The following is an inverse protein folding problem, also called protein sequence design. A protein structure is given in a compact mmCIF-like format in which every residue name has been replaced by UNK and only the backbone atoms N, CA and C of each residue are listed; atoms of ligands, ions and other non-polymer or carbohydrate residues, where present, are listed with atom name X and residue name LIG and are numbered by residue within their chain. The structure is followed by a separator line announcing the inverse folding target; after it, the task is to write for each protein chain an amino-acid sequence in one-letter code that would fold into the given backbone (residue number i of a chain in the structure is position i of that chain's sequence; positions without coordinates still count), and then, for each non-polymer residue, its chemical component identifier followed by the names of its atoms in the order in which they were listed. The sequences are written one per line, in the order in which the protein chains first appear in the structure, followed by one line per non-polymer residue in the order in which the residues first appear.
data_IF_663101438977
#
_entry.id   IF_663101438977
#
_cell.length_a   1.000
_cell.length_b   1.000
_cell.length_c   1.000
_cell.angle_alpha   90.00
_cell.angle_beta   90.00
_cell.angle_gamma   90.00
#
_symmetry.space_group_name_H-M   'P 1'
#
loop_
_entity.id
_entity.type
_entity.pdbx_description
1 polymer ?
#
# COMPACT_ATOMS: atom_id res chain seq x y z
N UNK A 1 5.30 -17.11 4.01
CA UNK A 1 4.19 -16.57 4.38
C UNK A 1 3.26 -17.80 3.89
N UNK A 2 2.02 -17.75 4.29
CA UNK A 2 0.75 -18.42 3.14
C UNK A 2 0.61 -17.36 2.24
N UNK A 3 -0.09 -17.72 1.05
CA UNK A 3 -0.42 -16.74 -0.08
C UNK A 3 -1.96 -17.02 0.30
N UNK A 4 -1.94 -15.52 1.43
CA UNK A 4 -4.08 -15.21 1.50
C UNK A 4 -4.71 -16.25 0.62
N UNK A 5 -5.30 -16.83 0.31
CA UNK A 5 -6.37 -17.30 -0.04
C UNK A 5 -7.65 -16.83 -0.58
N UNK A 6 -7.76 -15.69 -1.24
CA UNK A 6 -8.69 -15.43 -1.50
C UNK A 6 -10.09 -15.91 -2.16
N UNK A 7 -10.21 -16.97 -2.04
CA UNK A 7 -11.23 -18.02 -2.53
C UNK A 7 -12.87 -17.39 -2.38
N UNK A 8 -12.94 -16.14 -1.67
CA UNK A 8 -13.91 -15.21 -1.83
C UNK A 8 -13.88 -14.23 -1.28
N UNK A 9 -13.05 -13.28 -2.24
CA UNK A 9 -12.64 -11.76 -1.90
C UNK A 9 -14.08 -11.11 -2.06
N UNK A 10 -14.36 -9.88 -1.54
CA UNK A 10 -15.60 -8.96 -2.00
C UNK A 10 -15.26 -8.46 -3.45
N UNK A 11 -16.40 -8.78 -4.31
CA UNK A 11 -15.57 -7.85 -5.69
C UNK A 11 -15.15 -6.64 -6.01
N UNK A 12 -15.46 -5.87 -4.93
CA UNK A 12 -14.67 -4.07 -4.36
C UNK A 12 -13.50 -4.28 -4.03
N UNK A 13 -12.92 -5.15 -2.94
CA UNK A 13 -11.57 -6.00 -2.85
C UNK A 13 -10.86 -6.02 -4.54
N UNK A 14 -11.15 -6.88 -5.07
CA UNK A 14 -10.54 -7.22 -6.00
C UNK A 14 -10.37 -6.04 -7.35
N UNK A 15 -11.96 -5.39 -7.55
CA UNK A 15 -11.84 -4.33 -7.86
C UNK A 15 -10.68 -3.21 -7.80
N UNK A 16 -10.33 -2.93 -5.91
CA UNK A 16 -9.41 -2.25 -6.02
C UNK A 16 -8.38 -2.31 -6.22
N UNK A 17 -8.07 -4.12 -6.38
CA UNK A 17 -6.58 -4.41 -6.00
C UNK A 17 -6.02 -4.38 -7.71
N UNK A 18 -7.28 -4.50 -8.47
CA UNK A 18 -6.72 -3.98 -10.32
C UNK A 18 -6.51 -2.95 -10.92
N UNK A 19 -7.01 -1.94 -9.44
CA UNK A 19 -7.11 -0.77 -10.11
C UNK A 19 -5.84 -0.01 -9.69
N UNK A 20 -5.03 -0.16 -8.37
CA UNK A 20 -3.37 0.23 -8.02
C UNK A 20 -2.92 -0.87 -8.77
N UNK A 21 -2.63 -1.96 -9.45
CA UNK A 21 -2.13 -2.55 -10.58
C UNK A 21 -1.90 -1.79 -11.67
N UNK A 22 -2.69 -1.39 -12.09
CA UNK A 22 -2.32 -0.45 -13.60
C UNK A 22 -1.35 0.58 -13.34
N UNK A 23 -0.87 0.95 -11.61
CA UNK A 23 0.05 2.16 -12.09
C UNK A 23 1.16 1.62 -10.76
N UNK A 24 1.36 -0.11 -10.91
CA UNK A 24 2.57 -0.41 -10.28
C UNK A 24 2.10 -2.42 -10.65
N UNK A 25 3.22 -1.95 -11.86
CA UNK A 25 3.44 -2.78 -12.69
C UNK A 25 3.94 -4.55 -11.77
N UNK A 26 3.49 -5.43 -11.72
CA UNK A 26 4.22 -7.08 -10.89
C UNK A 26 4.37 -6.76 -9.38
N UNK A 27 4.09 -5.98 -8.59
CA UNK A 27 3.60 -6.03 -7.13
C UNK A 27 2.18 -6.62 -6.91
N UNK A 28 1.26 -7.41 -7.45
CA UNK A 28 0.20 -7.71 -6.81
C UNK A 28 0.29 -7.92 -5.35
N UNK A 29 1.03 -9.04 -5.40
CA UNK A 29 1.28 -9.38 -4.08
C UNK A 29 1.54 -8.46 -2.44
N UNK A 30 2.36 -7.50 -3.15
CA UNK A 30 2.42 -6.11 -1.88
C UNK A 30 1.38 -5.54 -1.52
N UNK A 31 0.33 -5.09 -3.02
CA UNK A 31 -0.90 -4.47 -3.20
C UNK A 31 -2.14 -5.19 -2.22
N UNK A 32 -1.75 -6.50 -2.27
CA UNK A 32 -2.81 -7.76 -1.53
C UNK A 32 -2.47 -7.15 0.06
N UNK A 33 -1.37 -7.52 0.67
CA UNK A 33 -0.76 -6.94 2.02
C UNK A 33 -1.19 -5.94 2.24
N UNK A 34 -0.96 -4.70 1.43
CA UNK A 34 -1.42 -3.66 1.94
C UNK A 34 -2.45 -3.13 1.95
N UNK A 35 -3.52 -3.83 1.09
CA UNK A 35 -4.94 -3.30 1.15
C UNK A 35 -5.18 -4.30 2.53
N UNK A 36 -5.07 -5.79 2.61
CA UNK A 36 -5.47 -6.27 3.88
C UNK A 36 -4.93 -5.26 5.43
N UNK A 37 -3.80 -4.64 5.50
CA UNK A 37 -3.42 -4.05 6.55
C UNK A 37 -4.05 -3.26 6.91
N UNK A 38 -4.21 -2.16 5.62
CA UNK A 38 -5.64 -0.75 5.93
C UNK A 38 -6.96 -1.66 6.20
N UNK A 39 -7.52 -2.64 5.90
CA UNK A 39 -8.02 -3.36 6.23
C UNK A 39 -9.03 -3.81 7.49
N UNK A 40 -7.57 -4.08 8.19
CA UNK A 40 -7.32 -4.32 9.83
C UNK A 40 -6.90 -3.35 10.43
N UNK A 41 -6.82 -1.85 10.15
CA UNK A 41 -6.25 -0.90 10.96
C UNK A 41 -5.25 -1.14 11.14
N UNK A 42 -4.13 -1.89 10.60
CA UNK A 42 -2.50 -2.30 10.32
C UNK A 42 -1.46 -1.23 9.63
N UNK A 43 -0.66 -1.17 9.72
CA UNK A 43 0.76 -0.62 9.98
C UNK A 43 1.51 -1.19 8.36
N UNK A 44 2.14 -0.41 7.85
CA UNK A 44 2.93 -1.27 6.37
C UNK A 44 4.21 -0.38 6.72
N UNK A 45 5.62 -1.92 6.94
CA UNK A 45 6.88 -1.34 6.58
C UNK A 45 6.80 -2.15 5.12
N UNK A 46 7.24 -0.92 4.09
CA UNK A 46 7.47 -1.56 2.59
C UNK A 46 9.13 -1.21 2.68
N UNK A 47 9.87 -2.55 2.91
CA UNK A 47 11.45 -2.65 2.31
C UNK A 47 11.46 -3.11 1.09
N UNK A 48 12.19 -1.93 0.57
CA UNK A 48 12.57 -2.58 -1.37
C UNK A 48 14.12 -1.66 -1.17
N UNK A 49 14.68 -1.88 -1.98
CA UNK A 49 15.48 -0.47 -2.65
C UNK A 49 14.86 0.67 -3.07
N UNK A 50 15.71 2.10 -3.36
CA UNK A 50 15.14 3.31 -3.65
C UNK A 50 15.04 3.10 -5.23
N UNK A 51 13.53 4.01 -5.39
CA UNK A 51 13.38 3.95 -6.35
C UNK A 51 12.16 3.10 -7.40
N UNK A 52 11.95 2.40 -6.30
CA UNK A 52 10.72 1.05 -6.52
C UNK A 52 9.15 1.15 -6.91
N UNK A 53 9.15 2.77 -6.91
CA UNK A 53 7.86 3.16 -6.54
C UNK A 53 7.26 3.25 -5.76
N UNK A 54 7.11 2.72 -4.02
CA UNK A 54 6.55 2.58 -2.78
C UNK A 54 6.11 4.18 -2.33
N UNK A 55 6.39 5.18 -3.02
CA UNK A 55 5.32 5.76 -2.56
C UNK A 55 4.11 6.38 -3.79
N UNK A 56 4.51 5.96 -5.09
CA UNK A 56 3.57 5.88 -5.97
C UNK A 56 2.52 4.65 -5.35
N UNK A 57 3.02 3.80 -5.01
CA UNK A 57 1.94 2.27 -4.28
C UNK A 57 1.01 2.94 -3.46
N UNK A 58 2.03 3.81 -2.53
CA UNK A 58 1.04 4.28 -0.92
C UNK A 58 -0.18 5.43 -1.50
N UNK A 59 0.16 6.19 -2.59
CA UNK A 59 -0.43 7.34 -3.11
C UNK A 59 -1.82 6.64 -3.89
N UNK A 60 -1.27 5.65 -5.07
CA UNK A 60 -2.16 4.90 -5.41
C UNK A 60 -3.49 4.46 -4.92
N UNK A 61 -2.63 3.49 -3.69
CA UNK A 61 -3.60 3.05 -2.68
C UNK A 61 -4.81 4.10 -1.85
N UNK A 62 -4.49 5.34 -1.73
CA UNK A 62 -4.84 6.27 -1.03
C UNK A 62 -5.93 6.94 -2.08
N UNK A 63 -5.31 7.27 -2.82
CA UNK A 63 -6.68 7.42 -3.98
C UNK A 63 -7.46 6.56 -4.62
N UNK A 64 -7.25 5.31 -4.44
CA UNK A 64 -8.20 4.17 -4.70
C UNK A 64 -9.67 4.19 -3.57
N UNK A 65 -9.05 4.07 -2.37
CA UNK A 65 -9.91 4.50 -1.33
C UNK A 65 -10.39 5.62 -0.52
N UNK A 66 -10.47 6.71 -1.40
CA UNK A 66 -10.65 8.18 -0.89
C UNK A 66 -10.11 8.72 0.29
N UNK A 67 -8.90 8.33 0.77
CA UNK A 67 -7.93 8.49 1.50
C UNK A 67 -7.37 9.90 1.47
N UNK A 68 -6.78 10.09 2.90
CA UNK A 68 -5.52 11.28 2.50
C UNK A 68 -3.99 10.33 2.43
N UNK A 69 -3.26 10.90 1.62
CA UNK A 69 -1.52 10.81 1.57
C UNK A 69 -0.98 11.95 2.33
N UNK A 70 0.02 11.64 3.38
CA UNK A 70 1.14 12.25 3.72
C UNK A 70 2.35 11.80 3.81
N UNK A 71 3.30 12.72 3.37
CA UNK A 71 4.95 12.00 3.71
C UNK A 71 5.10 12.57 4.70
N UNK A 72 6.09 12.30 5.39
CA UNK A 72 7.20 12.72 6.29
C UNK A 72 8.38 12.07 6.11
N UNK A 73 9.33 13.04 5.60
CA UNK A 73 10.78 12.81 5.56
C UNK A 73 11.62 12.14 6.68
N UNK A 74 12.32 11.46 7.39
CA UNK A 74 12.72 11.15 8.11
C UNK A 74 14.06 11.74 7.75
N UNK A 75 14.77 12.54 7.91
CA UNK A 75 16.22 13.02 8.28
C UNK A 75 16.74 12.98 9.63
N UNK A 76 18.03 12.90 9.71
CA UNK A 76 18.63 12.45 10.63
C UNK A 76 18.45 13.61 11.80
N UNK A 77 17.98 14.91 11.46
CA UNK A 77 17.67 16.05 12.28
C UNK A 77 16.17 15.99 13.21
N UNK A 78 15.31 15.39 12.51
CA UNK A 78 14.33 15.17 12.66
C UNK A 78 13.68 15.26 14.35
N UNK A 79 12.86 16.51 14.58
CA UNK A 79 13.26 16.57 16.37
C UNK A 79 11.38 16.08 16.82
N UNK A 80 11.36 15.47 17.84
CA UNK A 80 9.72 14.54 18.28
C UNK A 80 8.81 15.88 17.99
N UNK A 81 9.18 16.93 17.92
CA UNK A 81 8.16 18.17 18.17
C UNK A 81 7.49 18.46 16.97
N UNK A 82 8.31 18.05 15.52
CA UNK A 82 8.09 18.45 14.18
C UNK A 82 6.68 17.41 13.70
#
# INVERSE_FOLDING_TARGET
MNPIKLEQVNPAIASLIDNIEKVLIGKRSVIELMVAAVLANGHVLLEDVPGVGKTMMVRALSKSISGEFKRIQFTPDLLPTD
#
